data_IF_532556458663
#
_entry.id   IF_532556458663
#
_cell.length_a   1.000
_cell.length_b   1.000
_cell.length_c   1.000
_cell.angle_alpha   90.00
_cell.angle_beta   90.00
_cell.angle_gamma   90.00
#
_symmetry.space_group_name_H-M   'P 1'
#
loop_
_entity.id
_entity.type
_entity.pdbx_description
1 polymer ?
#
# COMPACT_ATOMS: atom_id res chain seq x y z
N UNK A 1 35.20 -19.12 26.96
CA UNK A 1 33.72 -19.00 27.00
C UNK A 1 33.25 -18.53 28.27
N UNK A 2 32.16 -17.84 28.48
CA UNK A 2 30.67 -18.28 28.68
C UNK A 2 30.10 -18.08 27.07
N UNK A 3 29.52 -18.74 26.91
CA UNK A 3 27.99 -19.00 26.32
C UNK A 3 26.87 -18.58 27.49
N UNK A 4 25.92 -17.55 27.13
CA UNK A 4 24.34 -17.55 27.81
C UNK A 4 23.75 -16.43 27.01
N UNK A 5 23.57 -16.00 26.29
CA UNK A 5 23.10 -15.05 25.60
C UNK A 5 21.86 -15.50 24.67
N UNK A 6 22.06 -16.64 24.44
CA UNK A 6 20.77 -17.55 23.87
C UNK A 6 19.54 -17.94 23.89
N UNK A 7 19.54 -18.11 25.34
CA UNK A 7 19.00 -18.71 26.41
C UNK A 7 17.72 -18.05 26.66
N UNK A 8 17.75 -16.16 26.69
CA UNK A 8 17.12 -15.78 27.66
C UNK A 8 16.27 -15.63 26.86
N UNK A 9 15.92 -15.70 25.16
CA UNK A 9 15.07 -16.02 24.00
C UNK A 9 13.99 -16.87 24.11
N UNK A 10 14.54 -18.05 24.61
CA UNK A 10 13.86 -19.21 24.11
C UNK A 10 12.85 -19.19 25.66
N UNK A 11 13.46 -19.06 26.45
CA UNK A 11 13.20 -18.44 28.14
C UNK A 11 11.38 -17.50 28.13
N UNK A 12 11.94 -17.00 27.33
CA UNK A 12 10.96 -15.45 27.47
C UNK A 12 10.20 -16.02 25.91
N UNK A 13 9.88 -16.49 25.15
CA UNK A 13 8.74 -17.26 23.99
C UNK A 13 7.93 -18.41 25.15
N UNK A 14 8.53 -19.04 25.90
CA UNK A 14 8.09 -20.23 26.97
C UNK A 14 7.07 -19.95 27.84
N UNK A 15 7.70 -18.40 28.56
CA UNK A 15 6.85 -17.93 29.64
C UNK A 15 5.64 -17.16 29.40
N UNK A 16 5.95 -16.20 28.03
CA UNK A 16 4.46 -15.44 27.49
C UNK A 16 3.77 -17.11 27.52
N UNK A 17 4.02 -18.02 26.42
CA UNK A 17 3.35 -19.15 26.45
C UNK A 17 2.64 -20.06 27.16
N UNK A 18 3.27 -19.95 28.88
CA UNK A 18 2.73 -20.53 29.63
C UNK A 18 1.83 -19.70 30.98
N UNK A 19 1.88 -18.28 30.74
CA UNK A 19 0.78 -17.42 31.82
C UNK A 19 1.04 -17.76 33.08
N UNK A 20 2.23 -17.33 33.31
CA UNK A 20 2.94 -17.50 34.62
C UNK A 20 3.55 -15.86 35.30
N UNK A 21 2.58 -15.64 36.32
CA UNK A 21 2.65 -14.16 37.00
C UNK A 21 4.39 -13.84 37.60
N UNK A 22 4.62 -12.35 37.31
CA UNK A 22 6.10 -12.63 37.25
C UNK A 22 5.93 -11.72 38.85
N UNK A 23 6.23 -12.05 39.58
CA UNK A 23 6.84 -11.39 41.34
C UNK A 23 7.74 -10.33 41.29
N UNK A 24 7.69 -9.03 41.29
CA UNK A 24 8.65 -7.68 41.29
C UNK A 24 8.49 -7.47 43.19
N UNK A 25 9.75 -7.28 43.42
CA UNK A 25 10.16 -7.02 44.63
C UNK A 25 9.96 -5.15 44.70
N UNK A 26 10.13 -4.89 46.21
CA UNK A 26 9.85 -3.46 46.10
C UNK A 26 10.73 -2.22 46.52
N UNK A 27 11.01 -1.20 45.59
CA UNK A 27 12.33 -0.33 46.20
C UNK A 27 11.50 1.31 46.15
N UNK A 28 11.61 1.41 47.77
CA UNK A 28 11.44 2.59 48.21
C UNK A 28 11.10 3.86 47.64
N UNK A 29 10.22 5.27 47.66
CA UNK A 29 9.75 6.07 47.78
C UNK A 29 10.42 7.39 48.25
N UNK A 30 11.04 8.81 47.85
CA UNK A 30 10.41 10.35 48.72
C UNK A 30 10.53 11.27 47.05
N UNK A 31 10.05 12.31 47.23
CA UNK A 31 9.39 12.92 46.18
C UNK A 31 9.95 14.40 46.17
N UNK A 32 9.67 15.16 45.26
CA UNK A 32 9.84 16.37 45.17
C UNK A 32 8.64 16.86 44.00
N UNK A 33 7.63 18.15 44.29
CA UNK A 33 6.55 18.51 43.58
C UNK A 33 6.51 19.33 42.96
N UNK A 34 5.73 19.56 41.38
CA UNK A 34 4.80 21.40 41.24
C UNK A 34 4.06 20.78 40.82
N UNK A 35 2.32 21.23 41.41
CA UNK A 35 0.90 21.48 40.68
C UNK A 35 1.25 21.56 39.05
N UNK A 36 0.55 20.88 38.48
CA UNK A 36 -0.89 21.89 37.28
C UNK A 36 -1.43 21.07 37.31
N UNK A 37 -3.08 21.48 37.44
CA UNK A 37 -4.46 21.15 36.74
C UNK A 37 -4.88 19.87 35.98
N UNK A 38 -5.52 19.07 37.00
CA UNK A 38 -6.02 17.72 36.23
C UNK A 38 -7.25 18.44 35.71
N UNK A 39 -7.95 17.69 34.52
CA UNK A 39 -8.84 17.46 33.72
C UNK A 39 -8.75 15.86 33.16
N UNK A 40 -9.99 15.31 34.18
CA UNK A 40 -9.66 13.40 34.34
C UNK A 40 -9.89 13.16 32.80
N UNK A 41 -9.11 12.15 32.25
CA UNK A 41 -8.74 11.65 31.29
C UNK A 41 -9.26 10.27 31.76
N UNK A 42 -10.05 9.45 31.54
CA UNK A 42 -9.75 7.80 32.76
C UNK A 42 -8.99 7.17 30.81
N UNK A 43 -8.12 6.61 31.11
CA UNK A 43 -7.34 5.99 30.26
C UNK A 43 -7.68 4.29 30.99
N UNK A 44 -8.24 3.39 30.51
CA UNK A 44 -8.06 1.73 30.85
C UNK A 44 -6.90 1.85 30.89
N UNK A 45 -6.12 1.43 31.61
CA UNK A 45 -4.99 0.22 31.80
C UNK A 45 -5.57 -1.20 30.94
N UNK A 46 -5.33 -1.48 29.64
CA UNK A 46 -5.31 -2.77 29.44
C UNK A 46 -3.74 -3.20 28.86
N UNK A 47 -3.26 -3.94 29.83
CA UNK A 47 -1.66 -4.17 29.07
C UNK A 47 -1.72 -5.88 28.88
N UNK A 48 -2.56 -5.34 27.72
CA UNK A 48 -2.61 -6.94 26.92
C UNK A 48 -1.38 -7.42 26.66
N UNK A 49 -0.69 -8.34 26.34
CA UNK A 49 0.25 -8.52 25.40
C UNK A 49 -0.50 -8.69 23.78
N UNK A 50 -0.25 -7.97 23.38
CA UNK A 50 -1.28 -7.32 21.89
C UNK A 50 -0.22 -8.37 21.06
N UNK A 51 0.92 -8.54 20.87
CA UNK A 51 1.83 -9.66 20.29
C UNK A 51 1.68 -10.76 20.59
N UNK A 52 1.55 -11.38 21.13
CA UNK A 52 0.72 -12.94 21.37
C UNK A 52 -0.68 -12.81 21.39
N UNK A 53 -1.45 -12.34 21.47
CA UNK A 53 -2.67 -12.54 21.00
C UNK A 53 -2.95 -12.19 19.83
N UNK A 54 -2.82 -11.41 18.91
CA UNK A 54 -2.03 -11.03 17.30
C UNK A 54 -1.70 -12.08 16.67
N UNK A 55 0.21 -12.97 17.10
CA UNK A 55 0.08 -14.09 16.85
C UNK A 55 -0.63 -14.93 16.94
N UNK A 56 -1.46 -15.09 17.32
CA UNK A 56 -2.91 -16.24 17.67
C UNK A 56 -3.74 -16.65 17.04
N UNK A 57 -4.15 -14.79 16.63
CA UNK A 57 -5.08 -14.85 15.45
C UNK A 57 -4.92 -15.44 14.24
N UNK A 58 -3.73 -15.20 13.79
CA UNK A 58 -2.91 -15.30 12.54
C UNK A 58 -2.88 -17.18 12.80
N UNK A 59 -2.55 -17.59 13.75
CA UNK A 59 -3.17 -19.17 13.24
C UNK A 59 -4.32 -20.31 13.55
N UNK A 60 -5.48 -19.15 13.97
CA UNK A 60 -6.86 -18.92 14.06
C UNK A 60 -7.42 -19.28 12.69
N UNK A 61 -6.95 -18.73 11.97
CA UNK A 61 -7.89 -18.14 10.22
C UNK A 61 -7.57 -19.19 9.34
N UNK A 62 -6.51 -20.13 10.03
CA UNK A 62 -6.73 -21.35 9.05
C UNK A 62 -7.52 -22.86 9.12
N UNK A 63 -8.32 -22.38 10.18
CA UNK A 63 -9.52 -23.68 10.52
C UNK A 63 -10.53 -23.34 9.84
N UNK A 64 -10.62 -24.22 8.52
CA UNK A 64 -12.13 -24.35 7.70
C UNK A 64 -12.95 -23.50 7.15
N UNK A 65 -13.41 -23.58 5.56
CA UNK A 65 -15.05 -22.94 5.38
C UNK A 65 -15.53 -23.79 5.84
N UNK A 66 -16.54 -23.51 6.57
CA UNK A 66 -18.31 -24.09 6.68
C UNK A 66 -18.89 -24.08 5.06
N UNK A 67 -19.13 -25.15 4.23
CA UNK A 67 -19.55 -25.73 3.08
C UNK A 67 -20.92 -25.47 3.42
N UNK A 68 -21.09 -24.66 3.59
CA UNK A 68 -23.02 -24.26 2.30
C UNK A 68 -23.22 -24.13 1.29
N UNK A 69 -23.69 -25.39 1.22
CA UNK A 69 -24.19 -26.07 -0.49
C UNK A 69 -25.78 -25.62 -0.76
N UNK A 70 -25.76 -24.84 -1.65
CA UNK A 70 -27.45 -24.47 -2.08
C UNK A 70 -28.43 -25.11 -2.08
N UNK A 71 -29.44 -25.01 -2.05
CA UNK A 71 -30.93 -25.57 -1.68
C UNK A 71 -31.65 -24.79 -2.94
N UNK A 72 -32.25 -25.47 -4.17
CA UNK A 72 -32.95 -25.13 -5.29
C UNK A 72 -34.30 -25.23 -4.99
N UNK A 73 -35.12 -23.95 -5.64
CA UNK A 73 -36.60 -24.64 -5.61
C UNK A 73 -36.63 -24.95 -6.99
N UNK A 74 -37.72 -25.77 -7.18
CA UNK A 74 -38.18 -26.62 -8.26
C UNK A 74 -38.64 -25.52 -9.64
N UNK A 75 -38.36 -25.88 -11.09
CA UNK A 75 -39.48 -25.50 -11.91
C UNK A 75 -40.82 -26.05 -11.87
N UNK A 76 -41.34 -24.97 -12.76
CA UNK A 76 -43.15 -25.24 -13.24
C UNK A 76 -42.91 -24.46 -14.13
N UNK A 77 -42.93 -24.38 -15.77
CA UNK A 77 -43.37 -24.29 -16.95
C UNK A 77 -44.45 -24.79 -17.53
N UNK A 78 -44.91 -24.84 -18.58
CA UNK A 78 -45.91 -23.11 -18.81
C UNK A 78 -46.90 -24.18 -19.47
N UNK A 79 -48.52 -23.02 -19.86
CA UNK A 79 -49.38 -23.16 -20.18
C UNK A 79 -50.01 -21.81 -21.08
N UNK A 80 -50.03 -22.10 -22.24
CA UNK A 80 -50.52 -21.44 -23.43
C UNK A 80 -51.12 -20.26 -23.85
N UNK A 81 -50.17 -19.61 -25.23
CA UNK A 81 -50.39 -19.64 -26.88
C UNK A 81 -52.42 -18.95 -26.65
N UNK A 82 -52.72 -17.65 -26.44
CA UNK A 82 -54.00 -17.04 -27.98
C UNK A 82 -52.83 -16.14 -28.69
N UNK A 83 -52.90 -16.76 -30.00
CA UNK A 83 -52.60 -16.00 -31.35
C UNK A 83 -53.89 -15.25 -31.84
N UNK A 84 -54.21 -13.98 -32.01
CA UNK A 84 -55.05 -13.78 -32.91
C UNK A 84 -54.95 -12.05 -33.83
N UNK A 85 -53.96 -12.81 -35.30
CA UNK A 85 -54.37 -11.02 -36.10
C UNK A 85 -55.32 -11.06 -36.91
N UNK A 86 -55.88 -9.95 -37.88
CA UNK A 86 -56.70 -9.49 -38.46
C UNK A 86 -58.41 -8.32 -37.44
N UNK A 87 -58.53 -7.53 -37.91
CA UNK A 87 -58.57 -7.32 -38.91
C UNK A 87 -58.12 -5.45 -39.58
N UNK A 88 -57.78 -5.25 -40.90
CA UNK A 88 -57.81 -4.38 -41.92
C UNK A 88 -58.95 -3.22 -41.94
N UNK A 89 -59.20 -1.93 -42.58
CA UNK A 89 -57.77 -1.23 -43.46
C UNK A 89 -58.75 -0.09 -43.00
N UNK A 90 -58.40 1.14 -44.44
CA UNK A 90 -58.86 1.99 -44.87
C UNK A 90 -59.25 3.57 -43.64
N UNK A 91 -58.56 4.74 -43.68
CA UNK A 91 -58.98 6.16 -45.01
C UNK A 91 -57.52 6.56 -45.90
N UNK A 92 -57.43 6.89 -46.70
CA UNK A 92 -56.18 7.24 -47.83
C UNK A 92 -56.29 8.65 -47.61
N UNK A 93 -55.35 9.97 -48.16
CA UNK A 93 -55.03 11.15 -48.41
C UNK A 93 -53.97 11.44 -48.13
N UNK A 94 -52.86 11.16 -49.31
CA UNK A 94 -52.30 12.51 -49.39
C UNK A 94 -52.70 13.30 -50.74
N UNK A 95 -51.75 14.46 -50.58
CA UNK A 95 -50.09 15.03 -51.10
C UNK A 95 -49.47 15.96 -50.52
N UNK A 96 -48.19 16.07 -51.25
CA UNK A 96 -47.15 16.62 -51.44
C UNK A 96 -47.16 18.68 -51.06
N UNK A 97 -46.45 19.00 -50.00
CA UNK A 97 -46.10 20.34 -50.66
C UNK A 97 -44.34 20.40 -50.72
N UNK A 98 -43.43 20.31 -52.17
CA UNK A 98 -41.92 20.76 -51.56
C UNK A 98 -41.96 22.20 -51.11
N UNK A 99 -40.87 21.98 -50.13
CA UNK A 99 -39.95 23.14 -50.26
C UNK A 99 -38.60 23.23 -50.35
N UNK A 100 -37.93 24.16 -51.03
CA UNK A 100 -37.00 24.16 -51.75
C UNK A 100 -35.60 24.51 -50.90
N UNK A 101 -34.45 23.23 -50.90
CA UNK A 101 -33.15 24.04 -50.20
C UNK A 101 -32.43 25.50 -50.63
N UNK A 102 -32.38 26.66 -49.76
CA UNK A 102 -31.57 27.87 -49.75
C UNK A 102 -30.28 27.17 -49.00
N UNK A 103 -29.46 26.57 -49.93
CA UNK A 103 -27.75 26.54 -49.88
C UNK A 103 -27.08 27.79 -49.48
N UNK A 104 -27.32 28.47 -48.27
CA UNK A 104 -25.87 29.46 -48.08
C UNK A 104 -25.07 28.78 -48.00
N UNK A 105 -23.86 28.94 -48.69
CA UNK A 105 -22.23 28.72 -48.98
C UNK A 105 -21.81 29.76 -47.86
N UNK A 106 -21.36 28.83 -46.61
CA UNK A 106 -20.52 29.54 -45.48
C UNK A 106 -20.16 28.33 -44.87
N UNK A 107 -18.96 28.22 -45.21
CA UNK A 107 -18.14 27.31 -45.09
C UNK A 107 -17.88 26.82 -43.68
N UNK A 108 -18.19 26.41 -42.42
CA UNK A 108 -17.74 26.43 -41.00
C UNK A 108 -16.05 26.30 -41.40
N UNK A 109 -15.23 27.02 -41.55
CA UNK A 109 -13.74 27.04 -41.03
C UNK A 109 -13.27 25.09 -40.37
N UNK A 110 -13.12 24.77 -41.08
CA UNK A 110 -11.88 23.34 -40.08
C UNK A 110 -11.42 23.53 -39.18
N UNK A 111 -12.17 23.50 -37.89
CA UNK A 111 -10.94 23.74 -37.04
C UNK A 111 -10.45 22.51 -36.95
N UNK A 112 -8.85 22.76 -37.77
CA UNK A 112 -8.06 21.87 -37.52
C UNK A 112 -7.89 21.31 -35.93
N UNK A 113 -7.73 20.41 -35.44
CA UNK A 113 -7.52 19.75 -34.18
C UNK A 113 -6.21 20.06 -33.73
N UNK A 114 -6.31 21.25 -33.00
CA UNK A 114 -4.84 21.95 -32.37
C UNK A 114 -4.06 20.19 -31.51
N UNK A 115 -3.35 19.95 -31.74
CA UNK A 115 -2.12 18.68 -31.30
C UNK A 115 -3.08 18.39 -30.38
N UNK A 116 -2.57 16.60 -30.29
CA UNK A 116 -2.59 15.86 -29.22
C UNK A 116 -2.85 16.01 -28.13
N UNK A 117 -3.53 16.26 -26.98
CA UNK A 117 -2.96 16.37 -25.72
C UNK A 117 -2.65 15.34 -25.07
N UNK A 118 -1.96 14.54 -25.70
CA UNK A 118 -0.80 13.43 -24.96
C UNK A 118 0.62 14.02 -24.09
N UNK A 119 1.03 14.27 -23.37
CA UNK A 119 1.99 14.92 -22.75
C UNK A 119 2.99 14.40 -23.48
N UNK A 120 4.30 15.05 -24.07
CA UNK A 120 5.36 14.26 -24.93
C UNK A 120 6.18 13.87 -23.54
N UNK A 121 6.42 12.69 -23.92
CA UNK A 121 6.82 11.65 -22.39
C UNK A 121 8.09 12.51 -22.46
N UNK A 122 8.23 13.10 -21.06
CA UNK A 122 9.00 14.16 -20.61
C UNK A 122 10.48 13.25 -20.16
N UNK A 123 11.20 12.72 -20.93
CA UNK A 123 12.79 11.95 -20.59
C UNK A 123 12.84 12.01 -19.42
N UNK A 124 12.59 11.26 -18.52
CA UNK A 124 12.85 11.52 -17.03
C UNK A 124 14.48 10.65 -16.97
N UNK A 125 15.46 11.52 -16.27
CA UNK A 125 16.81 11.34 -16.56
C UNK A 125 16.84 9.77 -15.88
N UNK A 126 18.35 9.55 -16.57
CA UNK A 126 18.32 8.15 -16.66
C UNK A 126 19.19 7.93 -15.25
N UNK A 127 18.70 7.29 -14.03
CA UNK A 127 18.65 6.97 -12.25
C UNK A 127 20.18 6.23 -12.76
N UNK A 128 21.31 6.01 -12.12
CA UNK A 128 22.66 5.95 -12.22
C UNK A 128 22.56 4.56 -11.60
N UNK A 129 22.71 3.63 -11.75
CA UNK A 129 22.21 1.82 -11.21
C UNK A 129 23.38 1.30 -11.24
N UNK A 130 24.26 0.91 -9.93
CA UNK A 130 25.37 -0.12 -10.01
C UNK A 130 24.82 -1.74 -9.61
N UNK A 131 25.61 -2.12 -9.72
CA UNK A 131 25.25 -3.92 -10.15
C UNK A 131 25.63 -4.41 -8.46
N UNK A 132 25.00 -4.69 -7.64
CA UNK A 132 24.84 -5.20 -6.29
C UNK A 132 25.18 -6.49 -6.20
N UNK A 133 25.01 -7.69 -7.30
CA UNK A 133 24.98 -8.93 -7.48
C UNK A 133 25.84 -9.41 -7.74
N UNK A 134 27.03 -9.96 -7.25
CA UNK A 134 28.30 -10.93 -8.36
C UNK A 134 28.15 -11.92 -8.14
N UNK A 135 27.91 -13.28 -8.96
CA UNK A 135 27.66 -14.60 -8.83
C UNK A 135 28.43 -14.94 -7.87
N UNK A 136 29.32 -14.81 -7.56
CA UNK A 136 30.33 -15.15 -6.07
C UNK A 136 29.72 -15.34 -5.03
N UNK A 137 29.17 -14.16 -5.01
CA UNK A 137 28.33 -13.14 -3.67
C UNK A 137 27.34 -14.44 -3.16
N UNK A 138 26.69 -14.02 -4.07
CA UNK A 138 25.13 -15.19 -4.12
C UNK A 138 25.49 -16.62 -3.52
N UNK A 139 26.52 -17.12 -4.17
CA UNK A 139 26.83 -18.51 -3.87
C UNK A 139 27.27 -18.55 -2.40
N UNK A 140 27.66 -17.66 -1.83
CA UNK A 140 28.40 -17.82 -0.76
C UNK A 140 27.32 -17.42 0.60
N UNK A 141 26.38 -16.19 -0.19
CA UNK A 141 25.31 -15.43 1.35
C UNK A 141 23.81 -16.78 1.32
N UNK A 142 23.85 -16.89 1.83
CA UNK A 142 22.01 -17.60 1.86
C UNK A 142 20.79 -16.33 2.61
N UNK A 143 20.16 -15.41 1.66
CA UNK A 143 19.75 -14.56 1.64
C UNK A 143 18.72 -14.90 3.35
N UNK A 144 18.30 -15.95 3.26
CA UNK A 144 16.94 -16.29 4.13
C UNK A 144 17.74 -15.88 5.69
N UNK A 145 18.76 -16.32 5.91
CA UNK A 145 19.33 -15.71 7.08
C UNK A 145 19.15 -14.27 7.35
N UNK A 146 19.14 -13.32 6.86
CA UNK A 146 19.03 -11.79 6.67
C UNK A 146 17.84 -11.31 6.07
N UNK A 147 17.08 -11.88 5.52
CA UNK A 147 15.02 -11.49 5.35
C UNK A 147 14.57 -12.80 5.24
N UNK A 148 12.98 -12.04 5.48
CA UNK A 148 12.19 -12.85 5.42
C UNK A 148 11.04 -12.27 4.80
N UNK A 149 10.23 -13.16 3.92
CA UNK A 149 8.92 -12.98 2.50
C UNK A 149 7.80 -12.20 3.96
N UNK A 150 7.37 -10.77 3.23
CA UNK A 150 6.22 -10.97 4.08
C UNK A 150 5.21 -10.25 3.25
N UNK A 151 3.81 -10.64 3.41
CA UNK A 151 2.62 -10.04 2.95
C UNK A 151 1.63 -9.36 3.44
N UNK A 152 0.70 -7.78 3.00
CA UNK A 152 0.36 -7.51 3.78
C UNK A 152 -1.11 -7.83 2.73
N UNK A 153 -1.95 -7.91 3.53
CA UNK A 153 -3.34 -8.68 3.67
C UNK A 153 -4.19 -7.13 3.75
N UNK A 154 -4.90 -6.37 2.95
CA UNK A 154 -5.88 -5.25 2.95
C UNK A 154 -7.09 -5.61 2.16
N UNK A 155 -8.29 -5.55 3.34
CA UNK A 155 -9.54 -5.18 2.77
C UNK A 155 -10.13 -4.22 3.37
N UNK A 156 -11.08 -3.26 2.19
CA UNK A 156 -11.43 -2.43 2.38
C UNK A 156 -13.00 -2.46 1.42
N UNK A 157 -13.76 -1.74 2.35
CA UNK A 157 -15.39 -1.34 1.71
C UNK A 157 -15.14 -0.06 1.51
N UNK A 158 -15.04 0.40 0.07
CA UNK A 158 -15.48 1.99 -0.29
C UNK A 158 -16.20 2.91 -0.49
N UNK A 159 -17.78 2.09 0.01
CA UNK A 159 -19.15 2.66 0.08
C UNK A 159 -19.09 3.70 -1.70
N UNK A 160 -18.85 2.94 -2.66
CA UNK A 160 -19.12 3.41 -4.11
C UNK A 160 -19.46 1.41 -4.97
N UNK A 161 -20.35 2.42 -5.51
CA UNK A 161 -20.98 1.24 -6.63
C UNK A 161 -21.28 1.79 -8.04
N UNK A 162 -21.53 1.12 -8.83
CA UNK A 162 -21.56 1.46 -10.06
C UNK A 162 -22.96 1.98 -10.38
N UNK A 163 -23.34 3.32 -10.82
CA UNK A 163 -24.60 3.93 -11.34
C UNK A 163 -24.62 3.24 -12.45
N UNK A 164 -25.09 2.55 -13.05
CA UNK A 164 -25.86 2.34 -14.37
C UNK A 164 -26.65 3.15 -15.19
N UNK A 165 -27.41 3.84 -14.31
CA UNK A 165 -28.81 4.36 -14.15
C UNK A 165 -28.16 6.04 -14.81
N UNK A 166 -27.93 6.45 -13.73
CA UNK A 166 -27.28 7.94 -14.04
C UNK A 166 -25.46 7.75 -15.51
N UNK A 167 -25.04 6.52 -15.71
CA UNK A 167 -24.00 6.47 -16.87
C UNK A 167 -24.67 6.61 -17.97
N UNK A 168 -26.20 5.56 -17.87
CA UNK A 168 -27.33 5.73 -19.17
C UNK A 168 -27.97 6.68 -19.20
N UNK A 169 -28.23 8.09 -18.41
CA UNK A 169 -28.79 9.25 -18.73
C UNK A 169 -27.92 10.09 -18.84
N UNK A 170 -26.72 10.11 -18.89
CA UNK A 170 -25.63 11.29 -19.22
C UNK A 170 -25.44 10.38 -20.67
N UNK A 171 -25.08 9.34 -21.06
CA UNK A 171 -25.03 8.73 -22.21
C UNK A 171 -25.53 9.34 -23.90
N UNK A 172 -27.53 8.68 -22.94
CA UNK A 172 -28.66 9.47 -23.91
C UNK A 172 -28.34 10.73 -23.88
N UNK A 173 -28.08 11.60 -22.79
CA UNK A 173 -27.78 13.32 -22.72
C UNK A 173 -26.72 13.74 -23.72
N UNK A 174 -25.82 12.74 -24.16
CA UNK A 174 -24.91 13.58 -24.77
C UNK A 174 -24.92 12.39 -26.13
N UNK A 175 -25.80 12.03 -26.99
CA UNK A 175 -26.13 11.10 -27.82
C UNK A 175 -24.59 10.31 -27.90
N UNK A 176 -24.52 9.77 -27.18
CA UNK A 176 -22.99 8.52 -27.25
C UNK A 176 -23.59 7.09 -26.41
N UNK A 177 -22.56 6.31 -27.31
CA UNK A 177 -22.74 4.82 -26.83
C UNK A 177 -22.99 4.94 -25.11
N UNK A 178 -23.65 3.83 -25.03
CA UNK A 178 -24.00 3.61 -23.19
C UNK A 178 -22.09 3.20 -22.71
N UNK A 179 -21.66 2.59 -23.48
CA UNK A 179 -20.18 2.10 -22.87
C UNK A 179 -18.83 3.34 -22.86
N UNK A 180 -19.69 4.49 -23.46
CA UNK A 180 -18.52 5.75 -23.60
C UNK A 180 -18.45 6.15 -21.95
N UNK A 181 -19.72 6.12 -21.57
CA UNK A 181 -19.96 6.64 -19.95
C UNK A 181 -19.71 5.74 -18.95
N UNK A 182 -18.96 6.21 -17.48
CA UNK A 182 -19.09 5.42 -15.90
C UNK A 182 -19.99 6.46 -14.87
N UNK A 183 -20.65 6.64 -14.69
CA UNK A 183 -21.06 6.70 -13.54
C UNK A 183 -20.56 6.09 -12.01
N UNK A 184 -20.51 6.43 -11.03
CA UNK A 184 -19.80 5.99 -9.76
C UNK A 184 -20.76 6.81 -8.81
N UNK A 185 -21.84 5.80 -7.66
CA UNK A 185 -22.31 6.49 -6.75
C UNK A 185 -21.60 6.22 -5.85
N UNK A 186 -21.68 7.27 -4.59
CA UNK A 186 -20.69 7.74 -3.06
C UNK A 186 -22.15 6.68 -2.65
N UNK A 187 -21.95 6.18 -1.36
CA UNK A 187 -23.04 5.44 -0.85
C UNK A 187 -23.06 6.40 0.41
N UNK A 188 -21.78 6.69 0.90
CA UNK A 188 -22.10 7.66 2.55
C UNK A 188 -21.41 9.12 1.63
N UNK A 189 -22.18 9.30 0.73
CA UNK A 189 -21.50 11.15 0.10
C UNK A 189 -21.72 11.95 1.17
N UNK A 190 -20.90 12.93 1.74
CA UNK A 190 -20.66 13.91 2.20
C UNK A 190 -21.00 13.40 3.93
N UNK A 191 -21.02 11.86 4.47
CA UNK A 191 -20.88 11.50 5.77
C UNK A 191 -20.15 10.35 6.04
N UNK A 192 -18.69 10.19 5.21
CA UNK A 192 -18.07 9.46 5.33
C UNK A 192 -16.52 9.48 6.02
N UNK A 193 -17.11 10.37 6.93
CA UNK A 193 -15.16 10.79 7.99
C UNK A 193 -15.04 9.54 8.67
N UNK A 194 -16.14 8.83 9.07
CA UNK A 194 -15.93 7.81 10.21
C UNK A 194 -15.30 6.49 9.17
N UNK A 195 -16.00 6.55 7.55
CA UNK A 195 -15.19 5.68 7.10
C UNK A 195 -13.80 6.06 6.45
N UNK A 196 -13.84 7.25 6.41
CA UNK A 196 -12.30 7.89 5.74
C UNK A 196 -11.21 7.54 7.28
N UNK A 197 -11.73 7.20 8.40
CA UNK A 197 -10.95 7.60 9.38
C UNK A 197 -10.24 6.25 9.49
N UNK A 198 -11.23 4.78 9.79
CA UNK A 198 -10.88 3.26 8.94
C UNK A 198 -9.63 3.64 8.25
N UNK A 199 -9.93 4.00 6.92
CA UNK A 199 -9.30 3.97 5.67
C UNK A 199 -7.98 4.89 5.80
N UNK A 200 -7.72 5.75 6.47
CA UNK A 200 -6.36 5.82 6.84
C UNK A 200 -5.29 4.93 7.72
N UNK A 201 -5.93 4.52 8.19
CA UNK A 201 -5.25 3.57 9.44
C UNK A 201 -4.66 2.27 8.89
N UNK A 202 -5.62 1.89 7.40
CA UNK A 202 -4.76 1.11 6.54
C UNK A 202 -3.97 1.57 6.00
N UNK A 203 -4.25 2.61 5.22
CA UNK A 203 -3.00 3.32 4.09
C UNK A 203 -2.01 3.56 5.31
N UNK A 204 -1.80 3.84 6.69
CA UNK A 204 -0.93 3.94 7.66
C UNK A 204 0.13 2.72 7.86
N UNK A 205 -1.11 1.68 8.01
CA UNK A 205 -0.29 0.34 7.92
C UNK A 205 0.66 -0.42 6.10
N UNK A 206 -0.08 0.30 5.17
CA UNK A 206 0.69 0.18 4.26
C UNK A 206 1.83 1.37 4.16
N UNK A 207 2.01 2.26 4.86
CA UNK A 207 2.91 3.07 4.74
C UNK A 207 4.18 2.64 5.87
N UNK A 208 3.80 1.99 6.51
CA UNK A 208 4.98 1.06 7.83
C UNK A 208 5.59 0.42 6.53
N UNK A 209 4.67 -0.77 6.31
CA UNK A 209 4.67 -1.97 5.47
C UNK A 209 5.92 -1.42 4.08
N UNK A 210 5.56 -0.10 3.35
CA UNK A 210 6.89 -0.05 2.81
C UNK A 210 7.95 0.51 3.08
N UNK A 211 7.86 1.33 4.39
CA UNK A 211 8.84 1.81 4.85
C UNK A 211 10.31 0.90 5.57
N UNK A 212 9.64 -0.37 5.79
CA UNK A 212 9.98 -1.79 6.67
C UNK A 212 10.59 -3.03 5.68
N UNK A 213 10.19 -2.47 4.47
CA UNK A 213 10.03 -3.63 3.40
C UNK A 213 10.73 -3.09 1.93
N UNK A 214 11.04 -4.27 1.44
CA UNK A 214 11.49 -3.70 -0.05
C UNK A 214 10.96 -4.95 -1.06
N UNK A 215 10.71 -4.56 -2.16
CA UNK A 215 9.67 -5.63 -3.22
C UNK A 215 10.17 -6.40 -4.10
N UNK A 216 9.99 -7.58 -3.74
CA UNK A 216 9.99 -8.87 -3.83
C UNK A 216 9.76 -9.02 -5.16
N UNK A 217 10.07 -8.86 -6.27
CA UNK A 217 9.55 -8.86 -7.86
C UNK A 217 10.31 -9.09 -8.63
N UNK A 218 9.86 -10.11 -10.15
CA UNK A 218 10.78 -10.12 -11.16
C UNK A 218 10.37 -9.22 -11.96
N UNK A 219 9.21 -8.16 -11.65
CA UNK A 219 9.48 -7.41 -12.81
C UNK A 219 10.11 -5.91 -12.04
N UNK A 220 11.01 -5.21 -13.11
CA UNK A 220 11.66 -4.31 -12.55
C UNK A 220 10.85 -2.99 -12.15
N UNK A 221 12.23 -2.04 -11.80
CA UNK A 221 11.84 -0.72 -11.16
C UNK A 221 10.73 0.41 -11.31
N UNK A 222 10.72 -0.14 -12.61
CA UNK A 222 9.65 1.35 -13.57
C UNK A 222 7.97 0.62 -13.89
N UNK A 223 8.14 -0.56 -13.39
CA UNK A 223 6.70 -1.12 -13.33
C UNK A 223 5.73 -1.22 -12.62
N UNK A 224 4.23 -1.33 -12.57
CA UNK A 224 3.26 -1.52 -12.36
C UNK A 224 2.93 -2.51 -10.86
N UNK A 225 3.60 -3.30 -10.42
CA UNK A 225 4.22 -4.32 -10.04
C UNK A 225 4.51 -3.78 -8.11
N UNK A 226 4.98 -2.84 -8.10
CA UNK A 226 5.39 -2.20 -6.88
C UNK A 226 4.34 -2.67 -5.47
N UNK A 227 3.74 -2.20 -5.87
CA UNK A 227 1.86 -2.54 -4.73
C UNK A 227 1.55 -4.32 -4.35
N UNK A 228 2.04 -5.13 -5.57
CA UNK A 228 1.53 -6.39 -5.73
C UNK A 228 2.65 -7.34 -5.08
N UNK A 229 2.29 -8.52 -4.31
CA UNK A 229 3.30 -9.55 -4.05
C UNK A 229 3.83 -9.60 -2.73
N UNK A 230 4.74 -10.42 -2.41
CA UNK A 230 5.71 -10.40 -1.46
C UNK A 230 6.46 -9.04 -1.10
N UNK A 231 7.31 -9.12 -0.16
CA UNK A 231 8.04 -8.02 0.04
C UNK A 231 9.32 -8.44 0.60
N UNK A 232 10.87 -8.32 0.88
CA UNK A 232 11.87 -8.61 1.69
C UNK A 232 11.77 -7.63 2.95
N UNK A 233 11.51 -8.54 3.92
CA UNK A 233 12.13 -7.82 5.68
C UNK A 233 13.15 -7.94 5.95
N UNK A 234 13.77 -6.76 6.31
CA UNK A 234 15.40 -7.62 7.02
C UNK A 234 14.81 -8.16 8.43
N UNK A 235 15.67 -9.35 8.59
CA UNK A 235 15.19 -10.06 9.91
C UNK A 235 15.50 -9.45 11.09
N UNK A 236 16.37 -8.62 10.65
CA UNK A 236 16.31 -7.65 12.22
C UNK A 236 15.67 -6.43 12.81
N UNK A 237 14.26 -6.22 11.35
CA UNK A 237 13.59 -5.04 11.50
C UNK A 237 12.43 -5.77 12.02
N UNK A 238 12.12 -7.48 12.43
CA UNK A 238 10.98 -8.42 12.71
C UNK A 238 10.32 -7.62 13.91
N UNK A 239 10.73 -7.04 14.65
CA UNK A 239 9.90 -6.90 16.20
C UNK A 239 9.34 -4.79 15.75
N UNK A 240 10.25 -4.50 15.02
CA UNK A 240 9.88 -2.77 14.76
C UNK A 240 8.41 -3.23 13.58
N UNK A 241 8.97 -4.48 12.79
CA UNK A 241 7.38 -4.55 11.90
C UNK A 241 6.39 -4.90 12.67
N UNK A 242 6.54 -5.95 13.47
CA UNK A 242 5.43 -6.48 13.85
C UNK A 242 5.12 -5.93 15.29
N UNK A 243 5.39 -4.76 15.78
CA UNK A 243 4.44 -3.68 16.45
C UNK A 243 4.47 -3.23 16.15
N UNK A 244 4.84 -2.00 14.75
CA UNK A 244 4.29 -1.33 13.73
C UNK A 244 2.90 -1.95 13.12
N UNK A 245 2.69 -3.03 12.57
CA UNK A 245 1.55 -3.60 12.32
C UNK A 245 0.73 -3.77 13.10
N UNK A 246 0.98 -4.37 14.35
CA UNK A 246 -0.08 -4.47 15.60
C UNK A 246 -0.70 -3.24 15.87
N UNK A 247 -0.14 -2.04 16.23
CA UNK A 247 -0.39 -0.35 16.77
C UNK A 247 -1.11 -0.21 14.95
N UNK A 248 -1.06 -0.14 14.23
CA UNK A 248 -1.82 0.06 13.01
C UNK A 248 -3.44 -0.54 13.24
N UNK A 249 -3.28 -2.31 13.16
CA UNK A 249 -4.40 -2.92 13.38
C UNK A 249 -5.11 -2.57 15.01
N UNK A 250 -4.49 -2.42 15.93
CA UNK A 250 -5.06 -1.56 17.10
C UNK A 250 -5.66 -0.39 16.73
N UNK A 251 -5.46 0.34 16.32
CA UNK A 251 -5.95 2.03 15.81
C UNK A 251 -6.93 1.52 14.85
N UNK A 252 -6.62 1.22 13.97
CA UNK A 252 -7.71 0.23 12.77
C UNK A 252 -8.68 -0.02 13.52
N UNK A 253 -8.78 -1.05 14.29
CA UNK A 253 -10.12 -1.94 14.90
C UNK A 253 -10.61 -0.92 16.08
N UNK A 254 -10.37 0.25 16.45
CA UNK A 254 -10.81 1.40 17.55
C UNK A 254 -11.76 2.13 16.08
N UNK A 255 -11.13 3.00 15.42
CA UNK A 255 -11.63 3.38 14.55
C UNK A 255 -12.72 2.62 13.66
N UNK A 256 -12.93 1.29 13.41
CA UNK A 256 -13.71 0.52 13.26
C UNK A 256 -15.18 0.51 14.11
N UNK A 257 -15.03 0.07 15.31
CA UNK A 257 -15.72 0.40 16.21
C UNK A 257 -16.97 1.57 16.41
N UNK A 258 -16.25 2.74 16.14
CA UNK A 258 -16.26 3.88 16.42
C UNK A 258 -17.34 4.31 14.72
N UNK A 259 -16.97 3.12 13.75
CA UNK A 259 -17.65 3.14 12.26
C UNK A 259 -19.25 2.44 12.49
N UNK A 260 -18.79 1.12 13.11
CA UNK A 260 -19.93 0.29 13.03
C UNK A 260 -21.29 1.05 13.82
N UNK A 261 -20.98 1.42 14.99
CA UNK A 261 -22.04 2.19 15.95
C UNK A 261 -22.43 3.22 15.36
N UNK A 262 -21.90 3.98 14.22
CA UNK A 262 -22.59 5.11 13.64
C UNK A 262 -23.01 4.25 12.50
N UNK A 263 -22.64 3.28 11.70
CA UNK A 263 -23.30 2.82 10.90
C UNK A 263 -24.74 3.14 10.16
N UNK A 264 -25.52 2.33 10.89
CA UNK A 264 -26.90 2.65 10.93
C UNK A 264 -27.23 4.17 10.45
N UNK A 265 -26.78 5.12 11.48
CA UNK A 265 -27.15 6.32 11.60
C UNK A 265 -26.70 7.22 10.11
N UNK A 266 -25.52 6.82 9.95
CA UNK A 266 -25.02 7.36 8.36
C UNK A 266 -25.78 6.54 7.04
N UNK A 267 -26.30 5.75 7.16
CA UNK A 267 -27.06 5.00 6.27
C UNK A 267 -28.33 6.17 6.10
N UNK A 268 -28.79 6.61 7.58
CA UNK A 268 -30.22 7.18 7.24
C UNK A 268 -29.88 8.93 6.44
N UNK A 269 -28.55 9.14 6.76
CA UNK A 269 -28.41 10.29 6.21
C UNK A 269 -28.14 10.09 4.82
N UNK A 270 -27.30 9.09 4.51
CA UNK A 270 -27.13 8.80 3.55
C UNK A 270 -28.69 8.64 2.04
N UNK A 271 -29.54 7.96 2.81
CA UNK A 271 -30.84 8.49 2.33
C UNK A 271 -31.87 9.83 1.65
N UNK A 272 -31.41 10.16 2.73
CA UNK A 272 -32.02 12.23 2.56
C UNK A 272 -31.39 12.12 1.60
N UNK A 273 -29.39 12.15 1.16
CA UNK A 273 -28.52 12.79 0.17
C UNK A 273 -28.97 12.32 -0.97
N UNK A 274 -28.92 10.88 -1.18
CA UNK A 274 -29.41 9.99 -2.38
C UNK A 274 -30.22 10.22 -2.62
N UNK A 275 -31.76 10.41 -2.08
CA UNK A 275 -32.99 10.67 -2.37
C UNK A 275 -33.39 9.50 -3.36
N UNK A 276 -34.05 9.81 -4.40
CA UNK A 276 -34.63 8.78 -5.54
C UNK A 276 -33.37 7.65 -6.11
N UNK A 277 -32.12 8.60 -6.12
CA UNK A 277 -31.00 7.02 -6.43
C UNK A 277 -30.61 6.26 -4.51
N UNK A 278 -31.18 6.84 -4.09
CA UNK A 278 -30.50 5.41 -2.67
C UNK A 278 -31.53 4.61 -3.17
N UNK A 279 -30.52 2.80 -2.60
CA UNK A 279 -31.13 1.54 -2.80
C UNK A 279 -30.32 1.20 -1.65
N UNK A 280 -31.28 0.35 -0.48
CA UNK A 280 -30.91 -0.24 0.62
C UNK A 280 -29.90 -1.68 0.04
N UNK A 281 -30.03 -2.10 -0.76
CA UNK A 281 -29.55 -3.46 -0.89
C UNK A 281 -27.99 -3.33 -1.37
N UNK A 282 -27.46 -2.01 -1.58
CA UNK A 282 -26.52 -1.77 -1.82
C UNK A 282 -25.20 -1.58 -1.04
N UNK A 283 -25.74 -1.38 0.27
CA UNK A 283 -25.52 -1.34 1.51
C UNK A 283 -25.26 -2.38 2.52
N UNK A 284 -24.11 -3.04 2.91
CA UNK A 284 -23.60 -4.13 3.51
C UNK A 284 -25.00 -4.34 5.08
N UNK A 285 -24.89 -5.13 5.30
CA UNK A 285 -26.36 -5.86 6.74
C UNK A 285 -24.96 -4.59 7.88
N UNK A 286 -25.28 -3.77 8.63
CA UNK A 286 -24.60 -3.81 9.72
C UNK A 286 -24.27 -4.48 10.82
N UNK A 287 -24.73 -5.86 10.87
CA UNK A 287 -24.15 -6.85 11.67
C UNK A 287 -22.65 -8.00 11.15
N UNK A 288 -22.44 -7.12 9.58
CA UNK A 288 -21.51 -7.90 8.91
C UNK A 288 -20.39 -6.92 8.34
N UNK A 289 -20.82 -5.34 8.19
CA UNK A 289 -20.10 -4.03 7.96
C UNK A 289 -18.55 -4.10 8.47
N UNK A 290 -18.10 -5.28 9.73
CA UNK A 290 -16.72 -5.59 10.48
C UNK A 290 -15.97 -6.42 9.42
N UNK A 291 -17.02 -7.33 9.12
CA UNK A 291 -16.10 -8.38 7.80
C UNK A 291 -15.91 -7.67 6.94
N UNK A 292 -16.24 -6.71 5.95
CA UNK A 292 -15.51 -6.07 4.93
C UNK A 292 -14.26 -5.29 4.94
N UNK A 293 -13.62 -5.34 6.14
CA UNK A 293 -12.54 -4.75 6.47
C UNK A 293 -11.47 -5.92 7.14
N UNK A 294 -10.39 -6.05 6.79
CA UNK A 294 -9.16 -6.54 7.21
C UNK A 294 -7.87 -5.89 6.92
N UNK A 295 -7.25 -5.96 8.10
CA UNK A 295 -5.76 -5.61 7.88
C UNK A 295 -4.51 -6.91 8.81
N UNK A 296 -4.30 -7.92 7.67
CA UNK A 296 -3.42 -9.18 7.92
C UNK A 296 -2.42 -8.96 7.08
N UNK A 297 -1.16 -9.72 8.39
CA UNK A 297 -0.15 -9.95 7.08
C UNK A 297 0.50 -11.83 7.32
N UNK A 298 1.17 -11.86 6.36
CA UNK A 298 2.14 -12.83 6.72
C UNK A 298 3.37 -13.16 6.56
N UNK A 299 3.86 -13.98 7.02
CA UNK A 299 5.44 -14.29 6.94
C UNK A 299 5.38 -15.77 6.12
N UNK A 300 5.93 -15.33 5.15
CA UNK A 300 6.90 -16.74 4.47
C UNK A 300 8.34 -17.17 4.00
N UNK A 301 8.97 -18.39 4.58
CA UNK A 301 10.19 -18.42 3.77
C UNK A 301 10.97 -17.61 2.65
N UNK A 302 11.85 -17.58 2.35
CA UNK A 302 12.01 -17.31 0.85
C UNK A 302 12.68 -18.84 0.12
N UNK A 303 11.82 -19.18 -0.68
CA UNK A 303 11.76 -20.62 -1.32
C UNK A 303 13.18 -21.14 -2.01
N UNK A 304 13.93 -22.17 -1.66
CA UNK A 304 14.94 -22.44 -1.97
C UNK A 304 14.50 -24.17 -3.10
N UNK A 305 15.60 -24.61 -3.77
CA UNK A 305 15.45 -25.43 -4.47
C UNK A 305 15.18 -26.83 -4.05
N UNK A 306 15.56 -27.32 -2.83
CA UNK A 306 15.63 -28.03 -1.72
C UNK A 306 14.19 -28.18 -1.51
N UNK A 307 13.40 -27.55 -1.40
CA UNK A 307 11.66 -27.59 -0.66
C UNK A 307 11.16 -28.23 -1.87
N UNK A 308 11.52 -28.45 -3.03
CA UNK A 308 10.92 -29.49 -4.22
C UNK A 308 10.64 -30.96 -4.05
N UNK A 309 9.82 -31.18 -2.67
CA UNK A 309 9.46 -32.28 -2.27
C UNK A 309 8.55 -33.28 -3.64
N UNK A 310 9.12 -34.63 -3.76
CA UNK A 310 8.56 -36.01 -4.32
C UNK A 310 8.93 -36.04 -5.90
N UNK A 311 9.56 -35.05 -6.33
CA UNK A 311 10.15 -35.03 -7.93
C UNK A 311 11.33 -35.49 -8.06
N UNK A 312 11.80 -36.41 -9.30
CA UNK A 312 13.14 -36.94 -9.68
C UNK A 312 14.37 -35.83 -9.07
N UNK A 313 15.13 -36.49 -8.91
CA UNK A 313 16.51 -35.76 -8.75
C UNK A 313 16.82 -34.73 -9.93
N UNK A 314 16.80 -35.01 -10.92
CA UNK A 314 17.41 -34.01 -12.39
C UNK A 314 16.29 -33.30 -12.35
N UNK A 315 14.74 -33.10 -12.00
CA UNK A 315 14.00 -32.02 -12.13
C UNK A 315 14.14 -31.23 -10.94
N UNK A 316 14.18 -31.59 -9.71
CA UNK A 316 14.71 -31.17 -8.58
C UNK A 316 16.07 -30.19 -8.87
N UNK A 317 16.99 -30.16 -9.43
CA UNK A 317 18.20 -29.68 -9.81
C UNK A 317 18.15 -28.69 -10.75
N UNK A 318 17.23 -29.05 -11.93
CA UNK A 318 17.01 -27.55 -12.72
C UNK A 318 15.62 -26.87 -12.50
N UNK A 319 14.87 -27.31 -11.36
CA UNK A 319 13.89 -25.92 -10.80
C UNK A 319 14.79 -25.30 -9.82
N UNK A 320 15.88 -25.81 -9.12
CA UNK A 320 16.46 -25.08 -8.51
C UNK A 320 17.82 -24.35 -9.22
N UNK A 321 17.98 -24.23 -9.73
CA UNK A 321 18.62 -23.64 -10.48
C UNK A 321 17.78 -22.00 -10.91
N UNK A 322 16.93 -22.50 -11.40
CA UNK A 322 16.00 -21.67 -12.35
C UNK A 322 15.46 -20.87 -10.84
N UNK A 323 15.25 -21.33 -9.80
CA UNK A 323 14.66 -20.70 -8.60
C UNK A 323 16.29 -20.07 -8.01
N UNK A 324 16.69 -20.12 -8.27
CA UNK A 324 18.06 -19.51 -7.94
C UNK A 324 18.45 -18.20 -8.56
N UNK A 325 18.60 -18.67 -9.77
CA UNK A 325 18.40 -17.41 -11.09
C UNK A 325 17.29 -16.42 -10.72
N UNK A 326 16.17 -16.37 -10.46
CA UNK A 326 15.08 -16.16 -10.28
C UNK A 326 15.20 -14.74 -9.02
N UNK A 327 15.48 -15.76 -7.93
CA UNK A 327 15.52 -15.08 -6.22
C UNK A 327 16.74 -13.99 -6.84
N UNK A 328 18.15 -14.36 -7.38
CA UNK A 328 18.89 -12.96 -7.79
C UNK A 328 18.66 -12.25 -8.40
N UNK A 329 17.47 -12.81 -9.81
CA UNK A 329 16.83 -11.17 -10.48
C UNK A 329 16.28 -10.65 -9.27
N UNK A 330 15.35 -11.48 -8.24
CA UNK A 330 14.47 -10.38 -7.59
C UNK A 330 15.58 -9.54 -6.35
N UNK A 331 16.34 -10.34 -5.86
CA UNK A 331 16.85 -8.92 -4.88
C UNK A 331 17.81 -8.49 -5.41
N UNK A 332 18.26 -8.44 -6.73
CA UNK A 332 19.16 -7.06 -7.38
C UNK A 332 17.95 -6.14 -7.77
N UNK A 333 16.87 -6.48 -8.23
CA UNK A 333 15.82 -5.41 -8.49
C UNK A 333 15.46 -5.01 -6.83
N UNK A 334 15.24 -5.85 -5.67
CA UNK A 334 15.30 -5.33 -4.43
C UNK A 334 16.13 -4.24 -3.95
N UNK A 335 17.47 -4.45 -4.46
CA UNK A 335 18.56 -3.93 -4.02
C UNK A 335 18.62 -2.10 -5.02
N UNK A 336 18.08 -2.55 -6.11
CA UNK A 336 18.09 -1.31 -7.16
C UNK A 336 17.02 -0.56 -7.02
N UNK A 337 15.93 -0.86 -6.59
CA UNK A 337 14.83 -0.04 -6.03
C UNK A 337 14.99 1.04 -4.91
N UNK A 338 16.12 -0.05 -3.96
CA UNK A 338 16.40 1.04 -2.90
C UNK A 338 17.14 2.05 -3.01
N UNK A 339 18.48 1.63 -3.48
CA UNK A 339 19.35 3.05 -4.62
C UNK A 339 18.73 3.92 -5.20
N UNK A 340 17.33 3.27 -5.77
CA UNK A 340 17.06 4.68 -6.65
C UNK A 340 16.41 5.08 -5.92
N UNK A 341 15.19 4.96 -5.19
CA UNK A 341 14.44 5.67 -4.20
C UNK A 341 15.54 6.45 -3.34
N UNK A 342 16.43 5.98 -2.88
CA UNK A 342 17.45 6.93 -2.15
C UNK A 342 18.14 7.86 -3.37
N UNK A 343 18.31 7.35 -3.83
CA UNK A 343 18.82 8.72 -4.67
C UNK A 343 17.95 9.62 -5.52
N UNK A 344 16.66 9.23 -5.85
CA UNK A 344 15.84 10.42 -6.21
C UNK A 344 15.49 11.07 -5.00
N UNK A 345 15.59 10.94 -3.74
CA UNK A 345 15.22 11.98 -2.64
C UNK A 345 16.28 12.27 -2.10
N UNK A 346 17.69 11.93 -2.02
CA UNK A 346 19.03 12.64 -1.66
C UNK A 346 18.75 14.01 -2.78
N UNK A 347 18.59 13.47 -4.23
CA UNK A 347 18.69 14.55 -5.49
C UNK A 347 17.38 15.59 -5.24
N UNK A 348 16.71 15.19 -4.68
CA UNK A 348 15.50 16.24 -4.44
C UNK A 348 15.72 17.15 -2.91
N UNK A 349 16.13 16.43 -2.38
CA UNK A 349 16.76 17.35 -1.46
C UNK A 349 18.08 18.02 -1.54
N UNK A 350 18.74 17.87 -2.25
CA UNK A 350 19.37 18.71 -2.71
C UNK A 350 19.12 19.83 -3.76
N UNK A 351 18.30 19.60 -4.71
CA UNK A 351 17.13 20.57 -5.41
C UNK A 351 16.71 21.24 -4.53
N UNK A 352 15.75 21.05 -3.20
CA UNK A 352 15.06 21.65 -2.55
C UNK A 352 16.05 23.04 -2.07
N UNK A 353 16.83 22.27 -1.62
CA UNK A 353 18.42 23.46 -0.51
C UNK A 353 18.90 24.00 -1.48
N UNK A 354 19.24 23.89 -2.70
CA UNK A 354 20.13 24.61 -3.69
C UNK A 354 18.97 26.05 -3.57
N UNK A 355 17.63 25.34 -4.12
CA UNK A 355 16.67 26.51 -4.51
C UNK A 355 16.37 27.58 -3.46
N UNK A 356 16.95 28.94 -3.54
CA UNK A 356 16.50 29.80 -2.80
C UNK A 356 14.94 29.95 -2.00
N UNK A 357 14.40 30.44 -0.84
CA UNK A 357 13.14 30.28 -0.37
C UNK A 357 12.66 29.07 -0.65
N UNK A 358 12.83 27.71 -1.15
CA UNK A 358 11.94 26.51 -1.65
C UNK A 358 11.49 26.29 -0.08
N UNK A 359 10.57 25.94 -0.14
CA UNK A 359 10.00 25.11 1.54
C UNK A 359 10.82 23.67 1.88
N UNK A 360 11.27 23.38 2.55
CA UNK A 360 12.13 22.56 2.88
C UNK A 360 11.14 21.76 4.01
N UNK A 361 10.55 20.25 3.85
CA UNK A 361 9.87 19.87 4.91
C UNK A 361 10.36 18.54 5.71
N UNK A 362 10.09 18.40 6.47
CA UNK A 362 10.56 16.95 7.67
C UNK A 362 10.20 15.84 7.35
N UNK A 363 9.32 15.90 6.55
CA UNK A 363 9.37 14.40 5.85
C UNK A 363 10.15 13.97 4.63
N UNK A 364 10.93 14.73 4.42
CA UNK A 364 12.21 14.97 3.30
C UNK A 364 13.02 13.87 4.06
N UNK A 365 13.40 14.64 5.16
CA UNK A 365 14.67 13.82 6.53
C UNK A 365 14.29 12.67 6.54
N UNK A 366 12.61 12.30 7.13
CA UNK A 366 12.77 11.26 7.81
C UNK A 366 12.30 10.30 6.83
N UNK A 367 12.09 10.44 5.39
CA UNK A 367 12.48 9.22 4.71
C UNK A 367 13.85 8.85 3.92
N UNK A 368 14.48 10.16 4.36
CA UNK A 368 16.06 9.95 3.80
C UNK A 368 16.74 9.25 5.24
N UNK A 369 16.22 9.10 6.19
CA UNK A 369 16.49 8.13 7.11
C UNK A 369 16.03 7.41 7.01
N UNK A 370 14.66 6.81 7.08
CA UNK A 370 14.21 5.63 6.65
C UNK A 370 15.08 4.86 5.55
N UNK A 371 15.19 5.67 4.49
CA UNK A 371 15.79 4.95 3.82
C UNK A 371 17.33 3.90 3.99
N UNK A 372 17.86 5.11 4.58
CA UNK A 372 19.24 4.59 5.04
C UNK A 372 19.67 3.76 5.87
N UNK A 373 18.51 3.32 6.75
CA UNK A 373 18.30 2.53 7.62
C UNK A 373 18.21 1.17 6.91
N UNK A 374 16.95 1.36 6.19
CA UNK A 374 16.83 -0.37 5.81
C UNK A 374 17.48 -0.23 4.55
N UNK A 375 18.59 0.26 4.10
CA UNK A 375 19.34 0.16 2.84
C UNK A 375 20.88 -0.65 4.07
N UNK A 376 20.88 -0.23 5.02
CA UNK A 376 22.01 -1.12 6.25
C UNK A 376 21.34 -2.28 6.70
N UNK A 377 20.37 -2.36 7.12
CA UNK A 377 20.02 -3.66 7.25
C UNK A 377 19.70 -4.77 6.30
N UNK A 378 19.66 -4.52 5.15
CA UNK A 378 19.73 -5.25 4.13
C UNK A 378 20.77 -5.64 3.30
N UNK A 379 21.83 -4.91 3.46
CA UNK A 379 23.18 -4.44 2.96
C UNK A 379 24.03 -6.31 3.66
N UNK A 380 23.20 -7.60 3.14
CA UNK A 380 23.73 -8.75 3.40
C UNK A 380 24.83 -9.07 2.71
N UNK A 381 25.05 -8.66 1.53
CA UNK A 381 26.53 -8.31 0.25
C UNK A 381 27.54 -7.89 1.63
N UNK A 382 27.12 -7.07 2.72
CA UNK A 382 28.44 -6.41 3.14
C UNK A 382 28.90 -5.27 1.92
N UNK A 383 28.23 -4.66 0.79
CA UNK A 383 29.27 -4.10 0.13
C UNK A 383 29.75 -2.55 0.90
N UNK A 384 30.68 -2.00 1.01
CA UNK A 384 31.60 -1.23 1.24
C UNK A 384 31.20 0.11 0.76
N UNK A 385 30.30 0.22 -0.78
CA UNK A 385 30.30 1.19 -1.12
C UNK A 385 28.51 1.35 -0.43
N UNK A 386 27.73 0.61 -0.40
CA UNK A 386 26.27 0.34 0.38
C UNK A 386 26.41 1.69 1.76
N UNK A 387 27.37 0.82 2.69
CA UNK A 387 27.51 0.80 4.00
C UNK A 387 28.14 2.17 3.91
N UNK A 388 28.99 3.06 3.20
CA UNK A 388 29.35 3.83 2.87
C UNK A 388 28.43 5.53 2.32
N UNK A 389 27.59 5.25 1.58
CA UNK A 389 26.26 5.41 1.41
C UNK A 389 25.31 6.08 2.42
N UNK A 390 24.94 5.15 3.01
CA UNK A 390 23.85 4.78 4.34
C UNK A 390 24.62 5.58 5.10
N UNK A 391 26.29 5.65 5.62
CA UNK A 391 26.85 6.20 6.59
C UNK A 391 26.77 8.06 6.32
N UNK A 392 27.20 8.49 4.97
CA UNK A 392 27.33 9.78 4.64
C UNK A 392 25.82 10.37 4.51
N UNK A 393 24.91 9.47 4.78
CA UNK A 393 23.05 10.38 4.20
C UNK A 393 23.27 10.44 5.85
N UNK A 394 23.42 9.54 6.59
CA UNK A 394 22.83 9.40 8.39
C UNK A 394 23.91 10.48 8.78
N UNK A 395 24.65 11.01 8.32
CA UNK A 395 25.43 12.22 9.08
C UNK A 395 24.90 13.10 8.75
N UNK A 396 25.77 14.66 8.12
CA UNK A 396 25.18 16.14 8.20
C UNK A 396 24.05 15.79 7.61
N UNK A 397 22.96 15.36 7.14
CA UNK A 397 21.94 15.47 6.33
C UNK A 397 20.41 15.30 6.95
N UNK A 398 20.84 14.64 8.07
CA UNK A 398 19.54 13.94 9.12
C UNK A 398 19.59 14.56 9.99
N UNK A 399 20.95 15.44 10.66
CA UNK A 399 21.33 15.73 11.87
C UNK A 399 20.53 16.75 12.27
N UNK A 400 20.17 18.02 11.40
CA UNK A 400 19.43 19.21 11.48
C UNK A 400 17.98 19.27 11.45
N UNK A 401 17.39 20.10 12.73
CA UNK A 401 16.07 20.09 12.54
C UNK A 401 15.10 20.91 11.17
N UNK A 402 14.40 20.40 10.29
CA UNK A 402 13.89 21.79 9.11
C UNK A 402 13.70 22.90 9.71
N UNK A 403 13.37 22.96 10.52
CA UNK A 403 13.40 24.86 10.85
C UNK A 403 14.88 25.34 11.31
N UNK A 404 15.30 24.63 11.75
CA UNK A 404 17.04 25.40 11.73
C UNK A 404 17.40 25.74 10.42
N UNK A 405 17.21 24.89 9.43
CA UNK A 405 17.73 24.52 8.19
C UNK A 405 17.01 25.60 7.69
N UNK A 406 15.73 26.21 7.83
CA UNK A 406 14.76 27.37 7.04
C UNK A 406 15.31 28.45 7.70
N UNK A 407 15.51 28.70 9.13
CA UNK A 407 16.37 30.02 9.68
C UNK A 407 17.38 30.64 9.03
N UNK A 408 18.74 29.48 8.76
CA UNK A 408 20.20 29.43 8.37
C UNK A 408 20.45 29.24 7.05
N UNK A 409 20.78 30.49 6.23
CA UNK A 409 21.04 30.37 4.75
C UNK A 409 22.07 29.55 4.78
N UNK A 410 23.17 30.29 5.36
CA UNK A 410 24.54 29.33 5.48
C UNK A 410 24.70 27.72 5.80
N UNK A 411 23.87 27.11 6.76
CA UNK A 411 23.63 26.01 6.61
C UNK A 411 22.89 25.22 6.00
N UNK A 412 21.89 26.02 5.20
CA UNK A 412 21.27 25.12 3.92
C UNK A 412 22.01 25.58 2.84
N UNK A 413 23.24 26.29 2.28
CA UNK A 413 23.80 25.73 1.73
C UNK A 413 25.32 25.19 1.59
N UNK A 414 25.29 24.90 2.96
CA UNK A 414 26.34 23.33 3.56
C UNK A 414 25.39 22.56 3.31
N UNK A 415 24.07 22.29 3.67
CA UNK A 415 23.47 20.73 3.19
C UNK A 415 23.22 20.67 2.06
N UNK A 416 23.11 21.86 1.36
CA UNK A 416 23.19 22.21 -0.32
C UNK A 416 24.46 20.73 -0.80
N UNK A 417 25.73 21.96 -0.59
CA UNK A 417 26.74 21.26 -1.01
C UNK A 417 27.16 19.73 -0.77
N UNK A 418 26.73 19.26 0.97
CA UNK A 418 26.58 18.03 1.19
C UNK A 418 25.95 17.42 0.57
N UNK A 419 24.44 17.40 0.11
CA UNK A 419 23.42 16.29 -0.44
C UNK A 419 24.00 16.37 -2.08
N UNK A 420 24.70 17.05 -2.83
CA UNK A 420 25.28 17.08 -4.07
C UNK A 420 26.64 16.28 -3.69
N UNK A 421 27.86 16.69 -2.75
CA UNK A 421 28.65 15.40 -2.58
C UNK A 421 28.38 13.88 -2.78
N UNK A 422 27.07 13.73 -1.79
CA UNK A 422 26.40 12.12 -2.06
C UNK A 422 26.04 12.05 -3.37
N UNK A 423 25.03 12.51 -4.40
CA UNK A 423 24.77 12.10 -5.34
C UNK A 423 26.20 12.51 -6.17
N UNK A 424 27.09 13.22 -6.42
CA UNK A 424 28.03 12.49 -6.88
C UNK A 424 28.85 11.19 -6.27
N UNK A 425 28.73 11.31 -5.03
CA UNK A 425 29.63 9.71 -4.67
C UNK A 425 28.74 8.45 -5.61
N UNK A 426 27.77 8.56 -4.84
CA UNK A 426 26.41 7.31 -6.31
C UNK A 426 26.55 7.32 -7.54
N UNK A 427 26.62 8.69 -8.37
CA UNK A 427 26.81 8.30 -9.22
C UNK A 427 28.16 7.49 -9.91
N UNK A 428 29.25 7.77 -9.07
CA UNK A 428 30.66 7.01 -9.12
C UNK A 428 30.14 6.07 -8.96
N UNK A 429 29.99 5.02 -7.80
CA UNK A 429 29.65 4.00 -7.64
C UNK A 429 29.16 2.90 -8.72
N UNK A 430 27.95 4.04 -9.27
CA UNK A 430 26.86 3.30 -10.13
C UNK A 430 28.27 3.49 -11.57
N UNK A 431 28.92 4.18 -12.03
CA UNK A 431 29.45 4.14 -13.51
C UNK A 431 30.56 3.23 -12.69
N UNK A 432 30.92 2.91 -11.77
CA UNK A 432 32.31 1.92 -11.35
C UNK A 432 31.97 0.50 -10.82
N UNK A 433 30.53 0.23 -11.24
CA UNK A 433 30.33 -0.97 -11.64
C UNK A 433 30.80 -1.81 -12.87
N UNK A 434 30.93 -2.97 -12.82
CA UNK A 434 31.44 -3.39 -14.00
C UNK A 434 30.35 -3.72 -15.28
#
# INVERSE_FOLDING_TARGET
MPDNEFDDIGQLLQDVLDEKPVEVAPTESTPEAQKTIEVPIQVPEDDGDILGDFLNQVVEEEKEPETLSPEAPAAAEPEAVIDVESELAAITGQPEESYTACVSEDAPEVLEATEHVFAEPVEKATVPMPTFTTDELIESIDIRNFATLVTLNTQRWHAKVKDRKGAADAADAAGADKDAFEARKKLLAGCDSELRAVHKEIDNARAEHYRLTMPWSSIGVNDIGKRAGGRLMPNTLFLDYTTAMARCKAAMELKLTEFEAKYPSLIAIAKQKLGTAFDPTQYPNPSSIRQHFNLSFDFNPIPVGSDFKGLQQAQVEKLGAALSRKTRVMLENAMQDVWKNLYETVSHAHARLATPGAMFHGSLIDKLRDQAELMKHLNATGDKNIAQVAKLISGDLIKFDPKDIRKDDALRKRLADYAKKVVEFMEGVANASP
#
